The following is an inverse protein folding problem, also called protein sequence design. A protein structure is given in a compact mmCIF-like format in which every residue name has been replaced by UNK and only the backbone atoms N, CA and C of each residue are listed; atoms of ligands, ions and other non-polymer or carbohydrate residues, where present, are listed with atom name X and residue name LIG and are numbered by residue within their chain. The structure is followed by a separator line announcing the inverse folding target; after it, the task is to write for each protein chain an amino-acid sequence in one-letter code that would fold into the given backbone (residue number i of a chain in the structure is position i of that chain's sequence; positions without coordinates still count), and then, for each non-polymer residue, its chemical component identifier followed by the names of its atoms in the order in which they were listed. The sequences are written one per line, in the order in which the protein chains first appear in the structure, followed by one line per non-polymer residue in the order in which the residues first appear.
data_IF_698368267103
#
_entry.id   IF_698368267103
#
_cell.length_a   1.000
_cell.length_b   1.000
_cell.length_c   1.000
_cell.angle_alpha   90.00
_cell.angle_beta   90.00
_cell.angle_gamma   90.00
#
_symmetry.space_group_name_H-M   'P 1'
#
loop_
_entity.id
_entity.type
_entity.pdbx_description
1 polymer ?
#
# COMPACT_ATOMS: atom_id res chain seq x y z
N UNK A 1 -20.55 -26.33 -21.62
CA UNK A 1 -19.57 -25.12 -22.75
C UNK A 1 -20.11 -23.61 -22.45
N UNK A 2 -21.85 -23.85 -22.92
CA UNK A 2 -22.39 -22.46 -23.07
C UNK A 2 -21.93 -21.58 -22.04
N UNK A 3 -23.11 -22.08 -20.71
CA UNK A 3 -22.35 -21.73 -19.42
C UNK A 3 -21.66 -20.43 -19.49
N UNK A 4 -20.36 -21.41 -19.54
CA UNK A 4 -18.97 -20.99 -19.40
C UNK A 4 -18.74 -19.43 -20.35
N UNK A 5 -19.27 -19.68 -21.26
CA UNK A 5 -19.16 -18.60 -22.49
C UNK A 5 -20.11 -17.07 -22.38
N UNK A 6 -20.83 -17.63 -21.67
CA UNK A 6 -21.67 -16.86 -20.94
C UNK A 6 -21.44 -16.00 -19.94
N UNK A 7 -20.92 -16.47 -18.83
CA UNK A 7 -19.78 -15.77 -18.32
C UNK A 7 -18.97 -15.19 -18.01
N UNK A 8 -18.18 -15.30 -19.17
CA UNK A 8 -16.68 -14.71 -19.58
C UNK A 8 -17.33 -13.64 -20.42
N UNK A 9 -18.16 -13.55 -21.23
CA UNK A 9 -19.28 -12.68 -21.48
C UNK A 9 -19.63 -11.69 -20.94
N UNK A 10 -20.17 -12.05 -19.61
CA UNK A 10 -20.79 -11.12 -18.80
C UNK A 10 -19.83 -10.18 -18.36
N UNK A 11 -18.53 -10.84 -17.31
CA UNK A 11 -17.69 -10.53 -17.35
C UNK A 11 -16.98 -9.36 -18.26
N UNK A 12 -16.51 -9.66 -19.63
CA UNK A 12 -16.11 -8.47 -20.21
C UNK A 12 -16.99 -7.76 -20.16
N UNK A 13 -18.49 -7.55 -20.85
CA UNK A 13 -19.27 -7.01 -20.87
C UNK A 13 -19.36 -5.68 -19.44
N UNK A 14 -18.81 -6.36 -18.51
CA UNK A 14 -19.16 -5.44 -17.37
C UNK A 14 -18.06 -4.79 -16.95
N UNK A 15 -16.79 -5.26 -17.69
CA UNK A 15 -15.48 -4.20 -17.42
C UNK A 15 -15.22 -3.04 -18.53
N UNK A 16 -15.87 -3.24 -19.79
CA UNK A 16 -15.89 -3.07 -21.24
C UNK A 16 -17.02 -1.41 -20.21
N UNK A 17 -18.04 -2.19 -20.01
CA UNK A 17 -18.75 -0.73 -19.68
C UNK A 17 -18.23 0.02 -18.86
N UNK A 18 -17.88 -0.53 -17.50
CA UNK A 18 -16.74 0.40 -16.72
C UNK A 18 -15.64 1.42 -16.80
N UNK A 19 -15.07 0.89 -18.36
CA UNK A 19 -14.01 1.46 -18.95
C UNK A 19 -14.80 2.47 -19.54
N UNK A 20 -15.55 2.47 -20.30
CA UNK A 20 -16.08 3.25 -21.16
C UNK A 20 -16.71 4.56 -20.28
N UNK A 21 -17.31 4.72 -19.01
CA UNK A 21 -18.09 5.41 -18.56
C UNK A 21 -17.22 5.47 -16.91
N UNK A 22 -16.02 5.60 -16.84
CA UNK A 22 -15.23 5.96 -16.34
C UNK A 22 -14.52 7.41 -16.57
N UNK A 23 -15.34 8.48 -16.01
CA UNK A 23 -15.31 9.83 -15.87
C UNK A 23 -15.35 10.38 -14.96
N UNK A 24 -14.27 11.53 -14.60
CA UNK A 24 -14.37 12.17 -13.46
C UNK A 24 -13.12 11.89 -12.06
N UNK A 25 -11.94 11.30 -12.65
CA UNK A 25 -10.93 10.95 -11.78
C UNK A 25 -10.73 10.13 -11.03
N UNK A 26 -10.08 9.49 -10.24
CA UNK A 26 -9.73 8.49 -9.24
C UNK A 26 -11.00 8.14 -8.25
N UNK A 27 -11.18 9.05 -8.00
CA UNK A 27 -12.62 8.63 -6.69
C UNK A 27 -13.43 7.99 -7.04
N UNK A 28 -14.21 8.75 -8.54
CA UNK A 28 -15.10 8.19 -9.47
C UNK A 28 -14.72 6.49 -10.12
N UNK A 29 -14.17 6.70 -9.93
CA UNK A 29 -13.21 5.19 -10.62
C UNK A 29 -14.04 3.98 -9.97
N UNK A 30 -13.42 4.31 -8.19
CA UNK A 30 -13.53 3.28 -7.43
C UNK A 30 -15.13 3.45 -7.09
N UNK A 31 -15.88 4.57 -6.73
CA UNK A 31 -17.26 4.82 -7.04
C UNK A 31 -18.04 4.14 -8.10
N UNK A 32 -17.71 3.82 -9.04
CA UNK A 32 -18.42 3.31 -10.15
C UNK A 32 -17.97 1.58 -10.19
N UNK A 33 -16.81 1.38 -10.15
CA UNK A 33 -16.43 -0.59 -9.48
C UNK A 33 -16.91 -0.40 -8.20
N UNK A 34 -17.22 -0.45 -7.27
CA UNK A 34 -18.48 -0.53 -6.17
C UNK A 34 -19.77 -0.79 -6.41
N UNK A 35 -20.38 0.25 -7.22
CA UNK A 35 -21.89 0.08 -7.76
C UNK A 35 -21.76 -1.06 -8.82
N UNK A 36 -21.04 -1.70 -9.56
CA UNK A 36 -20.99 -2.64 -10.73
C UNK A 36 -20.86 -3.71 -9.54
N UNK A 37 -19.64 -3.61 -9.01
CA UNK A 37 -19.13 -5.16 -8.66
C UNK A 37 -20.00 -5.26 -7.44
N UNK A 38 -20.40 -4.56 -6.58
CA UNK A 38 -20.72 -5.03 -4.89
C UNK A 38 -21.91 -4.72 -5.11
N UNK A 39 -22.35 -3.41 -5.71
CA UNK A 39 -23.83 -3.48 -5.59
C UNK A 39 -25.07 -4.25 -6.14
N UNK A 40 -24.65 -3.94 -7.87
CA UNK A 40 -25.30 -4.52 -8.94
C UNK A 40 -24.86 -5.95 -9.04
N UNK A 41 -24.03 -6.59 -9.26
CA UNK A 41 -23.07 -7.53 -9.57
C UNK A 41 -22.93 -8.64 -8.37
N UNK A 42 -22.90 -7.96 -6.95
CA UNK A 42 -22.71 -8.66 -6.07
C UNK A 42 -21.25 -9.87 -6.21
N UNK A 43 -20.50 -9.93 -7.01
CA UNK A 43 -19.15 -10.56 -7.10
C UNK A 43 -18.05 -10.97 -5.99
N UNK A 44 -18.35 -9.50 -5.31
CA UNK A 44 -17.38 -9.23 -3.99
C UNK A 44 -18.60 -8.46 -3.20
N UNK A 45 -17.84 -8.68 -1.34
CA UNK A 45 -18.56 -7.74 -0.95
C UNK A 45 -17.94 -6.29 -0.67
N UNK A 46 -18.18 -5.92 0.43
CA UNK A 46 -17.81 -4.20 0.76
C UNK A 46 -16.23 -3.99 1.38
N UNK A 47 -16.06 -5.05 2.44
CA UNK A 47 -14.96 -5.75 3.17
C UNK A 47 -13.69 -6.67 1.69
N UNK A 48 -14.29 -6.64 1.08
CA UNK A 48 -14.04 -7.90 0.08
C UNK A 48 -13.12 -6.52 -0.77
N UNK A 49 -14.01 -5.45 -1.38
CA UNK A 49 -13.59 -4.55 -2.27
C UNK A 49 -12.81 -3.78 -1.91
N UNK A 50 -12.78 -3.41 -0.77
CA UNK A 50 -11.95 -2.97 0.24
C UNK A 50 -10.23 -3.36 0.26
N UNK A 51 -10.24 -4.62 0.20
CA UNK A 51 -9.13 -5.97 0.19
C UNK A 51 -8.30 -5.18 -1.29
N UNK A 52 -9.64 -5.32 -1.90
CA UNK A 52 -9.08 -5.25 -3.71
C UNK A 52 -8.81 -4.58 -4.15
N UNK A 53 -9.06 -2.81 -3.46
CA UNK A 53 -8.70 -1.45 -3.54
C UNK A 53 -7.42 -1.46 -2.97
N UNK A 54 -7.03 -2.26 -1.75
CA UNK A 54 -5.56 -1.58 -1.25
C UNK A 54 -4.52 -2.97 -2.01
N UNK A 55 -5.02 -3.34 -2.73
CA UNK A 55 -3.54 -4.79 -3.26
C UNK A 55 -3.80 -3.54 -4.63
N UNK A 56 -5.03 -3.16 -4.94
CA UNK A 56 -4.54 -2.65 -6.49
C UNK A 56 -3.99 -1.79 -6.11
N UNK A 57 -4.04 -0.99 -5.20
CA UNK A 57 -3.15 0.83 -5.23
C UNK A 57 -1.79 0.20 -4.26
N UNK A 58 -1.25 -0.88 -4.02
CA UNK A 58 -0.14 -1.46 -3.28
C UNK A 58 0.86 -1.98 -4.47
N UNK A 59 -0.19 -2.68 -5.53
CA UNK A 59 0.76 -3.08 -6.63
C UNK A 59 0.74 -1.57 -7.81
N UNK A 60 1.99 -2.08 -8.59
CA UNK A 60 2.36 -0.86 -9.67
C UNK A 60 1.29 -1.07 -10.45
N UNK A 61 0.87 -0.16 -10.89
CA UNK A 61 -0.21 -0.17 -11.85
C UNK A 61 -1.72 0.81 -12.28
N UNK A 62 -2.53 0.68 -13.33
CA UNK A 62 -3.97 1.72 -12.51
C UNK A 62 -4.88 0.52 -11.92
N UNK A 63 -5.10 1.17 -11.13
CA UNK A 63 -6.14 0.83 -10.23
C UNK A 63 -7.11 0.11 -10.74
N UNK A 64 -7.86 0.82 -11.57
CA UNK A 64 -8.82 0.23 -12.53
C UNK A 64 -8.69 -1.32 -13.28
N UNK A 65 -7.33 -1.33 -13.82
CA UNK A 65 -6.76 -3.15 -14.16
C UNK A 65 -6.56 -3.45 -13.34
N UNK A 66 -5.86 -3.19 -12.21
CA UNK A 66 -5.58 -4.62 -11.06
C UNK A 66 -6.94 -4.96 -10.28
N UNK A 67 -7.84 -4.00 -10.06
CA UNK A 67 -9.19 -4.30 -9.61
C UNK A 67 -9.93 -5.51 -10.82
N UNK A 68 -10.07 -4.93 -11.46
CA UNK A 68 -10.56 -5.87 -12.77
C UNK A 68 -9.55 -7.23 -12.85
N UNK A 69 -8.59 -7.22 -12.84
CA UNK A 69 -7.74 -8.69 -12.97
C UNK A 69 -7.78 -9.20 -11.85
N UNK A 70 -7.60 -8.99 -10.37
CA UNK A 70 -7.94 -9.79 -9.30
C UNK A 70 -10.11 -10.10 -9.31
N UNK A 71 -10.77 -9.20 -9.65
CA UNK A 71 -12.11 -9.43 -9.73
C UNK A 71 -12.10 -10.70 -10.82
N UNK A 72 -11.75 -10.31 -11.63
CA UNK A 72 -11.70 -11.68 -13.39
C UNK A 72 -11.15 -13.22 -12.47
N UNK A 73 -9.98 -12.53 -12.13
CA UNK A 73 -9.51 -14.06 -11.06
C UNK A 73 -10.31 -14.89 -10.73
N UNK A 74 -11.23 -13.65 -9.52
CA UNK A 74 -11.97 -14.62 -8.75
C UNK A 74 -13.24 -15.10 -8.95
N UNK A 75 -13.26 -14.82 -10.34
CA UNK A 75 -14.72 -14.36 -10.78
C UNK A 75 -14.79 -15.95 -12.01
N UNK A 76 -13.89 -16.27 -12.36
CA UNK A 76 -13.56 -17.21 -13.15
C UNK A 76 -12.04 -17.84 -13.77
N UNK A 77 -11.30 -17.87 -12.18
CA UNK A 77 -9.69 -17.93 -12.39
C UNK A 77 -9.40 -16.75 -13.55
N UNK A 78 -7.67 -17.72 -13.65
CA UNK A 78 -6.95 -16.76 -14.64
C UNK A 78 -7.21 -16.53 -15.93
N UNK A 79 -8.17 -17.05 -16.69
CA UNK A 79 -8.80 -16.93 -18.00
C UNK A 79 -9.54 -15.95 -17.98
N UNK A 80 -10.56 -15.24 -16.95
CA UNK A 80 -11.34 -14.64 -15.91
C UNK A 80 -10.67 -13.22 -15.90
N UNK A 81 -9.40 -13.42 -15.29
CA UNK A 81 -8.12 -11.95 -14.93
C UNK A 81 -8.14 -11.45 -16.82
N UNK A 82 -7.40 -12.57 -17.69
CA UNK A 82 -7.09 -11.87 -18.82
C UNK A 82 -8.34 -11.36 -19.31
N UNK A 83 -9.64 -11.53 -19.24
CA UNK A 83 -10.91 -10.98 -20.27
C UNK A 83 -11.01 -10.06 -19.66
N UNK A 84 -11.23 -9.68 -18.53
CA UNK A 84 -11.44 -8.49 -17.43
C UNK A 84 -10.28 -7.44 -17.46
N UNK A 85 -9.31 -7.82 -17.61
CA UNK A 85 -7.77 -6.53 -17.90
C UNK A 85 -8.28 -6.69 -19.48
N UNK A 86 -8.30 -6.97 -20.34
CA UNK A 86 -8.17 -6.95 -21.74
C UNK A 86 -9.82 -5.98 -21.77
N UNK A 87 -10.86 -6.66 -21.68
CA UNK A 87 -12.20 -5.33 -21.21
C UNK A 87 -12.06 -4.07 -21.15
N UNK A 88 -11.48 -4.10 -19.44
CA UNK A 88 -11.07 -2.83 -19.19
C UNK A 88 -9.87 -1.73 -20.36
N UNK A 89 -9.02 -2.54 -21.23
CA UNK A 89 -7.99 -1.52 -21.44
C UNK A 89 -8.88 -1.73 -22.77
N UNK A 90 -9.52 -2.52 -23.90
CA UNK A 90 -10.13 -2.38 -24.82
C UNK A 90 -10.58 -0.93 -25.53
N UNK A 91 -11.54 0.11 -24.99
CA UNK A 91 -11.64 1.38 -24.91
C UNK A 91 -11.30 2.16 -25.21
N UNK A 92 -10.23 2.39 -24.47
CA UNK A 92 -8.92 3.34 -24.22
C UNK A 92 -7.89 3.19 -25.25
N UNK A 93 -7.70 1.92 -25.70
CA UNK A 93 -7.06 1.38 -26.59
C UNK A 93 -7.68 1.63 -27.93
N UNK A 94 -8.62 1.44 -28.27
CA UNK A 94 -9.26 1.65 -29.46
C UNK A 94 -9.11 3.25 -29.54
N UNK A 95 -9.93 4.10 -29.06
CA UNK A 95 -9.86 5.52 -29.19
C UNK A 95 -8.39 5.57 -29.44
N UNK A 96 -7.54 6.02 -28.23
CA UNK A 96 -6.32 6.13 -28.82
C UNK A 96 -5.40 5.78 -30.30
N UNK A 97 -5.56 4.60 -30.28
CA UNK A 97 -5.38 3.88 -31.94
C UNK A 97 -5.88 4.56 -33.09
N UNK A 98 -7.52 5.37 -32.66
CA UNK A 98 -8.09 5.85 -34.12
C UNK A 98 -7.26 7.00 -33.98
N UNK A 99 -7.50 8.25 -32.70
CA UNK A 99 -6.59 9.01 -33.06
C UNK A 99 -5.12 8.93 -33.86
N UNK A 100 -4.44 7.74 -33.45
CA UNK A 100 -3.09 7.47 -33.94
C UNK A 100 -3.13 7.77 -35.61
N UNK A 101 -4.06 7.59 -36.03
CA UNK A 101 -4.23 6.98 -37.39
C UNK A 101 -3.72 8.43 -38.11
N UNK A 102 -4.60 9.38 -37.13
CA UNK A 102 -4.67 10.88 -37.87
C UNK A 102 -3.43 11.39 -37.56
N UNK A 103 -2.98 11.32 -36.39
CA UNK A 103 -2.73 12.47 -35.78
C UNK A 103 -1.49 12.86 -36.42
N UNK A 104 -0.42 12.63 -37.02
CA UNK A 104 0.44 13.68 -37.15
C UNK A 104 -0.55 14.46 -38.88
N UNK A 105 -1.34 14.04 -39.55
CA UNK A 105 -2.31 15.27 -39.98
C UNK A 105 -2.68 16.68 -39.27
N UNK A 106 -2.67 16.05 -37.90
CA UNK A 106 -3.21 17.64 -36.96
C UNK A 106 -1.93 18.02 -36.30
N UNK A 107 -1.06 17.58 -36.35
CA UNK A 107 0.21 18.48 -36.06
C UNK A 107 0.76 18.92 -36.81
N UNK A 108 0.63 18.42 -38.37
CA UNK A 108 0.53 19.82 -39.03
C UNK A 108 0.11 20.98 -39.66
N UNK A 109 -0.67 21.31 -38.81
CA UNK A 109 -1.43 22.57 -38.16
C UNK A 109 -0.52 23.11 -37.47
N UNK A 110 -0.40 24.21 -37.67
CA UNK A 110 0.77 25.34 -36.30
C UNK A 110 -0.43 25.88 -35.18
N UNK A 111 -1.40 25.90 -35.42
CA UNK A 111 -2.39 26.15 -33.85
C UNK A 111 -1.65 25.20 -33.23
N UNK A 112 -2.64 23.62 -33.69
CA UNK A 112 -2.77 22.40 -32.90
C UNK A 112 -1.56 22.11 -32.08
N UNK A 113 -0.23 22.12 -33.24
CA UNK A 113 0.86 21.60 -32.72
C UNK A 113 1.76 22.80 -31.62
N UNK A 114 0.90 24.06 -31.59
CA UNK A 114 1.27 25.01 -30.28
C UNK A 114 -0.04 24.49 -29.17
N UNK A 115 -1.11 24.89 -29.49
CA UNK A 115 -2.21 23.89 -28.59
C UNK A 115 -1.46 22.71 -27.54
N UNK A 116 -0.82 21.57 -28.45
CA UNK A 116 -0.54 20.71 -27.60
C UNK A 116 0.65 21.01 -26.80
N UNK A 117 1.32 21.76 -27.09
CA UNK A 117 2.42 22.53 -25.87
C UNK A 117 2.32 22.98 -25.22
N UNK A 118 1.09 23.98 -24.80
CA UNK A 118 0.42 24.23 -23.83
C UNK A 118 -0.36 23.29 -23.35
N UNK A 119 -0.65 22.08 -24.05
CA UNK A 119 -1.37 20.86 -22.85
C UNK A 119 -0.38 19.96 -21.69
N UNK A 120 1.14 20.21 -22.42
CA UNK A 120 1.80 19.71 -22.02
C UNK A 120 2.92 20.22 -20.98
N UNK A 121 2.65 21.42 -20.93
CA UNK A 121 3.27 22.62 -19.91
C UNK A 121 1.60 22.92 -18.88
N UNK A 122 0.74 22.90 -19.25
CA UNK A 122 -0.21 22.79 -18.19
C UNK A 122 0.13 21.31 -17.38
N UNK A 123 -0.14 19.86 -18.02
CA UNK A 123 -0.20 18.57 -17.39
C UNK A 123 0.99 18.98 -16.50
N UNK A 124 1.98 19.40 -16.75
CA UNK A 124 3.42 19.86 -15.59
C UNK A 124 3.57 20.62 -14.59
N UNK A 125 2.92 21.11 -14.88
CA UNK A 125 2.39 22.66 -13.84
C UNK A 125 1.41 22.10 -13.04
N UNK A 126 0.17 21.03 -13.52
CA UNK A 126 -0.71 20.20 -12.70
C UNK A 126 -0.05 18.90 -11.64
N UNK A 127 0.76 17.88 -12.39
CA UNK A 127 1.77 17.55 -11.61
C UNK A 127 2.69 17.72 -10.51
N UNK A 128 3.04 19.32 -10.79
CA UNK A 128 3.85 19.88 -9.85
C UNK A 128 3.32 20.22 -8.70
N UNK A 129 1.78 21.00 -9.20
CA UNK A 129 0.87 21.49 -7.98
C UNK A 129 0.01 20.19 -7.44
N UNK A 130 0.49 18.76 -7.61
CA UNK A 130 -0.32 18.04 -6.73
C UNK A 130 0.76 17.39 -6.00
N UNK A 131 2.22 16.91 -6.51
CA UNK A 131 3.10 16.86 -5.77
C UNK A 131 3.39 18.34 -4.51
N UNK A 132 3.20 19.14 -4.53
CA UNK A 132 3.24 20.33 -3.80
C UNK A 132 2.18 20.05 -2.55
N UNK A 133 0.74 20.01 -3.16
CA UNK A 133 -0.21 19.52 -2.43
C UNK A 133 0.05 18.36 -1.18
N UNK A 134 0.65 17.39 -1.76
CA UNK A 134 0.91 16.10 -1.16
C UNK A 134 2.36 16.53 -0.02
N UNK A 135 3.42 17.20 -0.09
CA UNK A 135 4.37 17.48 0.23
C UNK A 135 3.81 18.68 1.16
N UNK A 136 3.04 19.29 1.13
CA UNK A 136 2.60 20.56 1.93
C UNK A 136 1.63 19.59 3.02
N UNK A 137 0.98 18.37 2.47
CA UNK A 137 0.18 17.54 3.61
C UNK A 137 0.79 16.47 4.47
N UNK A 138 1.45 16.23 3.86
CA UNK A 138 2.60 14.81 4.47
C UNK A 138 3.27 15.54 5.77
N UNK A 139 4.14 14.80 7.22
CA UNK A 139 4.04 15.00 8.45
C UNK A 139 6.00 15.52 7.98
N UNK A 140 6.20 16.85 7.99
CA UNK A 140 7.31 17.49 7.68
C UNK A 140 8.14 16.85 8.79
N UNK A 141 9.17 15.71 8.44
CA UNK A 141 10.34 14.75 9.04
C UNK A 141 11.40 15.78 8.64
N UNK A 142 12.82 16.55 9.32
CA UNK A 142 13.83 17.03 8.34
C UNK A 142 14.29 15.82 7.62
N UNK A 143 14.37 14.55 7.78
CA UNK A 143 14.74 13.47 7.33
C UNK A 143 14.32 13.63 5.76
N UNK A 144 12.70 13.71 5.50
CA UNK A 144 12.04 13.73 4.25
C UNK A 144 12.57 14.42 3.68
N UNK A 145 12.52 15.84 4.18
CA UNK A 145 13.26 17.06 3.50
C UNK A 145 14.36 16.78 3.29
N UNK A 146 15.69 16.73 3.53
CA UNK A 146 16.92 15.87 3.38
C UNK A 146 16.92 15.31 2.41
N UNK A 147 16.37 13.64 2.04
CA UNK A 147 16.36 12.99 1.04
C UNK A 147 15.38 13.19 0.28
N UNK A 148 14.38 14.53 -0.07
CA UNK A 148 13.78 15.09 -1.31
C UNK A 148 14.82 15.86 -2.17
N UNK A 149 15.97 17.05 -1.19
CA UNK A 149 16.65 17.95 -1.73
C UNK A 149 17.91 16.80 -2.42
N UNK A 150 18.28 15.85 -1.65
CA UNK A 150 19.14 14.72 -2.33
C UNK A 150 18.96 14.37 -3.51
N UNK A 151 17.80 13.95 -3.38
CA UNK A 151 16.56 13.13 -4.96
C UNK A 151 16.75 13.76 -5.83
N UNK A 152 16.36 15.32 -5.27
CA UNK A 152 16.33 16.19 -6.33
C UNK A 152 17.47 16.96 -6.87
N UNK A 153 18.80 16.55 -6.23
CA UNK A 153 20.02 17.48 -6.68
C UNK A 153 20.94 16.60 -7.56
N UNK A 154 20.94 14.66 -6.74
CA UNK A 154 20.98 13.70 -7.74
C UNK A 154 20.56 13.95 -9.12
N UNK A 155 19.22 13.89 -9.26
CA UNK A 155 18.36 13.72 -10.35
C UNK A 155 19.06 15.10 -11.41
N UNK A 156 19.40 15.85 -10.72
CA UNK A 156 19.60 17.17 -11.57
C UNK A 156 21.12 17.16 -12.79
N UNK A 157 21.76 16.61 -11.37
CA UNK A 157 23.65 16.05 -11.21
C UNK A 157 23.76 15.12 -12.59
N UNK A 158 22.67 13.85 -12.54
CA UNK A 158 22.71 13.13 -13.68
C UNK A 158 22.18 13.60 -14.74
N UNK A 159 21.79 14.38 -15.37
CA UNK A 159 21.00 14.82 -16.12
C UNK A 159 22.34 15.89 -16.66
N UNK A 160 22.83 16.73 -15.89
CA UNK A 160 23.91 17.37 -16.62
C UNK A 160 25.25 16.42 -17.08
N UNK A 161 25.55 15.49 -16.61
CA UNK A 161 26.70 14.49 -16.75
C UNK A 161 26.19 13.57 -17.96
N UNK A 162 24.88 13.81 -18.24
CA UNK A 162 24.18 12.37 -19.16
C UNK A 162 24.24 11.27 -18.84
N UNK A 163 24.14 10.81 -17.74
CA UNK A 163 24.53 9.60 -16.85
C UNK A 163 23.03 9.24 -17.63
N UNK A 164 22.64 7.94 -17.82
CA UNK A 164 21.24 7.27 -18.10
C UNK A 164 21.14 6.08 -16.52
N UNK A 165 20.79 7.18 -15.50
CA UNK A 165 20.36 6.38 -14.60
C UNK A 165 19.09 6.47 -14.61
N UNK A 166 18.20 5.47 -14.30
CA UNK A 166 16.61 5.10 -14.28
C UNK A 166 16.48 5.36 -12.90
N UNK A 167 15.30 6.49 -13.13
CA UNK A 167 14.92 6.99 -11.64
C UNK A 167 14.34 6.16 -11.05
N UNK A 168 13.89 4.75 -11.49
CA UNK A 168 13.36 3.86 -10.48
C UNK A 168 14.55 3.19 -9.32
N UNK A 169 15.68 3.53 -9.91
CA UNK A 169 16.73 3.14 -8.78
C UNK A 169 17.04 4.40 -8.09
N UNK A 170 16.62 5.68 -7.91
CA UNK A 170 16.31 6.41 -7.03
C UNK A 170 15.36 5.89 -6.14
N UNK A 171 14.14 5.79 -7.23
CA UNK A 171 13.05 5.36 -6.17
C UNK A 171 13.42 4.18 -4.44
N UNK A 172 13.76 3.28 -5.16
CA UNK A 172 14.20 1.38 -4.61
C UNK A 172 15.41 2.41 -3.49
N UNK A 173 16.30 3.04 -3.60
CA UNK A 173 17.30 3.35 -2.78
C UNK A 173 16.39 4.07 -2.22
N UNK A 174 15.91 5.17 -2.27
CA UNK A 174 14.88 5.96 -1.21
C UNK A 174 14.40 5.39 -0.18
N UNK A 175 13.40 4.34 -0.97
CA UNK A 175 12.54 3.47 -0.38
C UNK A 175 13.58 2.20 1.00
N UNK A 176 14.50 1.93 0.20
CA UNK A 176 15.46 1.02 1.05
C UNK A 176 15.95 2.01 2.76
N UNK A 177 16.61 3.13 2.24
CA UNK A 177 17.32 4.22 2.93
C UNK A 177 16.20 4.50 4.16
N UNK A 178 14.56 4.93 3.98
CA UNK A 178 13.51 5.21 4.58
C UNK A 178 13.36 4.31 5.13
N UNK A 179 13.52 2.91 4.96
CA UNK A 179 13.18 1.63 5.99
C UNK A 179 14.08 1.59 7.20
N UNK A 180 15.61 1.64 6.64
CA UNK A 180 16.52 1.50 7.76
C UNK A 180 16.40 2.43 8.30
N UNK A 181 16.17 3.82 8.28
CA UNK A 181 16.20 4.52 9.07
C UNK A 181 15.13 4.92 9.98
N UNK A 182 13.79 4.19 9.51
CA UNK A 182 12.64 4.24 10.29
C UNK A 182 13.33 2.92 11.70
N UNK A 183 13.78 1.88 11.53
CA UNK A 183 14.10 0.55 12.15
C UNK A 183 15.21 0.92 12.98
N UNK A 184 16.15 1.45 12.84
CA UNK A 184 17.45 2.63 13.65
C UNK A 184 16.68 3.52 14.56
N UNK A 185 16.04 3.92 14.06
CA UNK A 185 15.32 5.38 15.39
C UNK A 185 14.45 4.10 16.11
N UNK A 186 13.93 3.06 15.98
CA UNK A 186 12.92 2.49 16.55
C UNK A 186 13.50 1.66 17.56
N UNK A 187 14.92 1.17 17.23
CA UNK A 187 15.45 0.33 18.03
C UNK A 187 15.92 1.41 19.69
N UNK A 188 16.73 2.85 18.93
CA UNK A 188 17.13 3.44 19.98
C UNK A 188 16.64 4.25 20.72
N UNK A 189 14.69 4.13 19.99
CA UNK A 189 13.92 4.86 20.76
C UNK A 189 13.71 3.95 22.52
N UNK A 190 13.84 2.09 21.83
CA UNK A 190 13.05 1.46 22.75
C UNK A 190 14.15 1.12 23.90
N UNK A 191 15.48 1.04 23.56
CA UNK A 191 16.91 1.30 24.44
C UNK A 191 16.96 2.44 26.00
N UNK A 192 16.19 3.85 25.01
CA UNK A 192 16.32 4.82 26.04
C UNK A 192 15.27 4.36 26.71
N UNK A 193 14.04 4.28 26.92
CA UNK A 193 12.68 3.74 26.87
C UNK A 193 13.56 2.55 28.28
N UNK A 194 14.17 1.50 27.94
CA UNK A 194 15.04 0.49 28.81
C UNK A 194 15.46 1.22 29.96
N UNK A 195 16.21 2.49 29.77
CA UNK A 195 17.24 2.67 30.37
C UNK A 195 16.51 3.53 31.64
N UNK A 196 15.57 4.72 30.84
CA UNK A 196 14.90 5.60 31.86
C UNK A 196 13.82 5.05 32.40
N UNK A 197 13.38 3.52 32.55
CA UNK A 197 12.75 2.35 33.16
C UNK A 197 13.29 1.99 34.13
N UNK A 198 14.36 1.31 33.97
CA UNK A 198 15.53 0.89 34.68
C UNK A 198 16.04 2.02 36.02
N UNK A 199 16.59 2.95 35.55
CA UNK A 199 16.99 3.88 36.89
C UNK A 199 15.73 4.55 37.37
N UNK A 200 14.58 4.47 37.32
CA UNK A 200 13.13 5.04 37.83
C UNK A 200 12.66 3.30 39.14
N UNK A 201 13.51 2.69 38.66
CA UNK A 201 13.34 1.29 39.54
C UNK A 201 14.17 1.16 40.72
N UNK A 202 15.74 1.18 39.97
CA UNK A 202 16.63 1.72 41.65
C UNK A 202 16.48 2.67 42.56
N UNK A 203 16.11 3.99 42.12
CA UNK A 203 15.94 5.15 43.11
C UNK A 203 15.35 5.07 44.25
N UNK A 204 14.39 3.77 43.97
CA UNK A 204 13.87 2.87 45.79
C UNK A 204 13.74 1.71 45.74
N UNK A 205 15.12 1.89 46.10
CA UNK A 205 15.43 0.86 47.18
C UNK A 205 15.77 1.17 47.87
N UNK A 206 15.09 0.90 49.60
CA UNK A 206 15.43 1.58 50.42
C UNK A 206 16.72 0.43 51.70
N UNK A 207 17.13 0.98 52.02
CA UNK A 207 18.67 0.14 52.41
C UNK A 207 18.10 -0.03 53.88
N UNK A 208 17.78 -1.53 54.34
CA UNK A 208 17.12 -1.95 55.24
C UNK A 208 18.40 -2.52 56.05
N UNK A 209 18.47 -2.21 57.34
CA UNK A 209 19.59 -2.74 58.26
C UNK A 209 18.86 -3.02 59.05
N UNK A 210 18.84 -4.77 58.73
CA UNK A 210 18.14 -5.68 60.27
C UNK A 210 19.06 -5.81 61.05
N UNK A 211 19.75 -5.45 62.10
CA UNK A 211 19.47 -6.21 63.75
C UNK A 211 18.54 -6.83 63.75
N UNK A 212 19.10 -8.29 63.90
CA UNK A 212 18.53 -8.89 64.75
C UNK A 212 19.33 -10.35 65.81
N UNK A 213 19.29 -9.94 67.45
CA UNK A 213 19.74 -10.40 68.50
C UNK A 213 18.95 -11.53 68.54
N UNK A 214 19.19 -12.86 69.00
CA UNK A 214 19.01 -14.08 69.84
C UNK A 214 17.57 -14.92 68.94
N UNK A 215 18.08 -16.05 69.25
CA UNK A 215 17.50 -17.08 68.72
C UNK A 215 15.95 -17.52 69.04
N UNK A 216 14.99 -17.75 68.74
CA UNK A 216 14.70 -19.66 69.22
C UNK A 216 14.18 -19.70 67.38
N UNK A 217 14.28 -21.48 67.53
CA UNK A 217 13.75 -22.38 66.15
C UNK A 217 12.17 -22.29 66.39
N UNK A 218 11.48 -21.85 65.20
CA UNK A 218 10.58 -22.88 64.77
C UNK A 218 10.86 -23.11 63.06
N UNK A 219 10.18 -23.96 62.50
CA UNK A 219 10.00 -24.64 61.22
C UNK A 219 8.55 -23.57 60.50
N UNK A 220 9.13 -23.09 59.56
CA UNK A 220 7.48 -22.82 58.41
C UNK A 220 8.04 -23.54 57.07
N UNK A 221 7.72 -24.78 56.77
CA UNK A 221 6.88 -25.25 55.33
C UNK A 221 7.49 -24.61 54.08
N UNK A 222 7.77 -25.16 53.35
CA UNK A 222 7.99 -25.06 51.27
C UNK A 222 7.00 -24.86 50.30
N UNK A 223 7.29 -24.39 49.43
CA UNK A 223 6.20 -23.89 48.20
C UNK A 223 4.78 -24.73 47.98
N UNK A 224 4.21 -23.84 46.96
CA UNK A 224 2.94 -24.45 45.91
C UNK A 224 1.64 -24.61 47.00
N UNK A 225 1.26 -24.36 47.58
CA UNK A 225 -0.19 -24.45 48.36
C UNK A 225 -1.14 -24.66 47.43
N UNK A 226 -1.35 -25.54 46.88
CA UNK A 226 -3.17 -25.95 46.44
C UNK A 226 -3.49 -27.42 46.72
N UNK A 227 -4.28 -28.04 47.59
CA UNK A 227 -4.89 -29.53 47.15
C UNK A 227 -6.41 -29.29 46.45
N UNK A 228 -7.30 -30.06 46.04
CA UNK A 228 -7.61 -31.36 46.50
C UNK A 228 -8.18 -31.85 45.06
N UNK A 229 -7.85 -33.26 44.59
CA UNK A 229 -9.08 -34.14 44.58
C UNK A 229 -8.65 -35.67 44.02
N UNK A 230 -8.78 -36.63 45.05
CA UNK A 230 -9.14 -37.93 44.43
C UNK A 230 -9.51 -38.28 44.30
N UNK A 231 -9.42 -39.82 43.00
CA UNK A 231 -10.07 -40.40 42.18
C UNK A 231 -9.80 -41.91 42.12
N UNK A 232 -10.37 -42.89 42.74
CA UNK A 232 -9.73 -44.25 43.66
C UNK A 232 -10.83 -45.02 42.70
N UNK A 233 -9.94 -46.02 41.86
CA UNK A 233 -10.03 -47.42 41.58
C UNK A 233 -9.05 -47.98 40.84
N UNK A 234 -8.63 -48.96 41.72
CA UNK A 234 -8.29 -50.46 40.64
C UNK A 234 -7.67 -50.47 39.57
N UNK A 235 -6.82 -51.12 39.41
CA UNK A 235 -6.38 -52.98 39.71
C UNK A 235 -5.55 -53.31 38.76
N UNK A 236 -4.89 -54.62 39.96
CA UNK A 236 -3.84 -55.81 39.32
C UNK A 236 -2.59 -55.66 38.80
N UNK A 237 -2.12 -56.31 40.04
CA UNK A 237 -0.64 -57.09 40.06
C UNK A 237 1.12 -56.99 39.70
#
# INVERSE_FOLDING_TARGET
MEKTLRNYFKIFITFIRISLFTFGGGYTMISLLQIELVIKKKWINEGEFMSVVAIAESTPGPIAINCATYVGYKMLGFLGSIVATIAVILPSFAIIYGISLVFNRFLEFELVAKAFMGIKAAVAVLIIAAGLRMIKKSKKSVLALVLFVLAAAALAVLNIFAVNFSSVYLILIGGIVGVLVMAFKETINKTKKNMETNEATEEKTPININEDTTGETDVITDNNNQVIKEDKTDDLS
#
